data_IF_732334213890
#
_entry.id   IF_732334213890
#
_cell.length_a   1.000
_cell.length_b   1.000
_cell.length_c   1.000
_cell.angle_alpha   90.00
_cell.angle_beta   90.00
_cell.angle_gamma   90.00
#
_symmetry.space_group_name_H-M   'P 1'
#
loop_
_entity.id
_entity.type
_entity.pdbx_description
1 polymer ?
#
# COMPACT_ATOMS: atom_id res chain seq x y z
N UNK A 1 8.65 13.03 -6.69
CA UNK A 1 8.35 12.10 -6.26
C UNK A 1 7.62 12.99 -4.77
N UNK A 2 6.23 12.67 -3.98
CA UNK A 2 5.76 13.37 -3.36
C UNK A 2 6.09 12.91 -1.86
N UNK A 3 6.51 11.34 -1.60
CA UNK A 3 6.54 10.82 -0.75
C UNK A 3 7.65 10.08 -0.64
N UNK A 4 9.04 9.93 0.22
CA UNK A 4 9.72 9.19 0.34
C UNK A 4 9.32 7.24 0.69
N UNK A 5 8.96 7.32 1.45
CA UNK A 5 8.60 6.29 2.59
C UNK A 5 6.59 6.54 2.50
N UNK A 6 6.48 5.15 2.65
CA UNK A 6 4.92 5.04 2.14
C UNK A 6 4.87 3.89 3.54
N UNK A 7 3.74 3.79 4.31
CA UNK A 7 3.06 3.18 5.45
C UNK A 7 1.64 2.35 4.80
N UNK A 8 1.43 1.53 5.01
CA UNK A 8 0.58 0.49 5.51
C UNK A 8 -0.25 0.03 6.38
N UNK A 9 -1.54 0.82 7.00
CA UNK A 9 -1.79 0.42 8.28
C UNK A 9 -3.44 -0.33 7.78
N UNK A 10 -3.44 -1.06 8.43
CA UNK A 10 -4.94 -1.88 8.74
C UNK A 10 -5.14 -1.87 9.75
N UNK A 11 -6.32 -1.87 10.29
CA UNK A 11 -7.17 -1.68 11.77
C UNK A 11 -6.32 -1.48 12.86
N UNK A 12 -5.87 -0.41 12.29
CA UNK A 12 -4.70 0.58 13.66
C UNK A 12 -3.28 -0.21 13.68
N UNK A 13 -2.94 -1.14 12.79
CA UNK A 13 -1.49 -1.78 12.43
C UNK A 13 -0.96 -1.56 11.45
N UNK A 14 0.59 -1.42 11.53
CA UNK A 14 1.34 -1.32 10.43
C UNK A 14 2.23 -2.29 9.68
N UNK A 15 1.23 -2.75 8.94
CA UNK A 15 1.40 -3.90 7.89
C UNK A 15 2.62 -3.99 7.23
N UNK A 16 2.72 -2.97 6.56
CA UNK A 16 3.69 -2.85 5.78
C UNK A 16 3.81 -1.16 5.44
N UNK A 17 5.66 -1.30 5.37
CA UNK A 17 6.45 0.35 5.38
C UNK A 17 7.62 -0.30 4.50
N UNK A 18 7.81 1.01 3.44
CA UNK A 18 8.87 1.15 2.75
C UNK A 18 8.96 1.79 1.70
N UNK A 19 9.90 2.17 0.63
CA UNK A 19 9.56 3.36 -1.07
C UNK A 19 8.69 2.44 -0.88
N UNK A 20 7.73 3.33 -2.03
CA UNK A 20 6.87 3.16 -2.86
C UNK A 20 6.92 2.02 -4.25
N UNK A 21 8.54 2.18 -4.53
CA UNK A 21 9.33 1.63 -5.43
C UNK A 21 9.12 -0.21 -4.59
N UNK A 22 9.76 -0.19 -3.88
CA UNK A 22 10.20 -1.40 -2.76
C UNK A 22 8.94 -2.08 -2.29
N UNK A 23 7.83 -1.15 -2.18
CA UNK A 23 6.65 -2.26 -2.38
C UNK A 23 5.76 -2.71 -3.55
N UNK A 24 5.63 -1.45 -4.24
CA UNK A 24 5.38 -2.82 -5.62
C UNK A 24 6.04 -3.44 -5.91
N UNK A 25 7.45 -3.43 -6.25
CA UNK A 25 8.31 -4.70 -6.50
C UNK A 25 8.04 -6.29 -5.53
N UNK A 26 7.93 -5.78 -4.34
CA UNK A 26 7.97 -6.97 -3.33
C UNK A 26 6.29 -7.56 -3.38
N UNK A 27 5.31 -6.86 -3.51
CA UNK A 27 3.59 -7.24 -3.83
C UNK A 27 3.50 -8.02 -5.41
N UNK A 28 4.73 -7.57 -6.24
CA UNK A 28 4.31 -7.73 -7.76
C UNK A 28 2.80 -7.09 -8.23
N UNK A 29 2.87 -5.53 -8.03
CA UNK A 29 1.90 -4.03 -8.14
C UNK A 29 2.38 -3.48 -9.04
N UNK A 30 1.41 -3.18 -9.88
CA UNK A 30 1.15 -1.50 -11.38
C UNK A 30 1.83 -0.45 -9.94
N UNK A 31 0.63 -0.38 -8.95
CA UNK A 31 0.97 1.00 -8.23
C UNK A 31 0.33 0.35 -7.05
N UNK A 32 0.39 1.36 -5.81
CA UNK A 32 0.45 1.48 -4.78
C UNK A 32 -1.00 1.16 -4.22
N UNK A 33 -2.31 1.14 -4.71
CA UNK A 33 -3.71 0.85 -4.62
C UNK A 33 -3.37 -0.99 -4.74
N UNK A 34 -3.21 -1.43 -5.89
CA UNK A 34 -3.27 -2.71 -5.72
C UNK A 34 -1.87 -3.54 -4.86
N UNK A 35 -0.71 -2.73 -4.42
CA UNK A 35 -0.21 -3.23 -3.21
C UNK A 35 -1.60 -3.32 -1.97
N UNK A 36 -2.00 -2.54 -1.90
CA UNK A 36 -2.60 -1.93 -0.50
C UNK A 36 -4.17 -3.02 -0.76
N UNK A 37 -4.68 -3.58 -2.09
CA UNK A 37 -5.79 -4.72 -1.96
C UNK A 37 -4.98 -6.26 -1.84
N UNK A 38 -3.80 -6.16 -2.45
CA UNK A 38 -3.29 -7.43 -2.03
C UNK A 38 -2.51 -7.82 -0.68
N UNK A 39 -2.49 -6.72 -0.09
CA UNK A 39 -2.19 -6.83 1.63
C UNK A 39 -3.09 -7.01 2.27
N UNK A 40 -4.27 -6.26 2.30
CA UNK A 40 -5.48 -5.83 3.47
C UNK A 40 -6.80 -6.55 2.82
N UNK A 41 -6.72 -7.33 1.45
CA UNK A 41 -7.75 -7.94 0.76
C UNK A 41 -9.22 -7.16 0.68
N UNK A 42 -8.79 -5.72 0.77
CA UNK A 42 -10.15 -5.00 0.60
C UNK A 42 -9.74 -3.79 -0.64
N UNK A 43 -10.95 -2.92 -1.56
CA UNK A 43 -10.42 -2.25 -2.24
C UNK A 43 -10.50 -1.04 -1.32
N UNK A 44 -9.44 0.20 -1.95
CA UNK A 44 -9.69 1.79 -1.27
C UNK A 44 -10.71 2.23 -1.12
N UNK A 45 -11.77 2.72 -0.37
CA UNK A 45 -13.33 3.14 -0.92
C UNK A 45 -12.50 4.87 -0.88
N UNK A 46 -13.37 4.96 -2.28
CA UNK A 46 -13.07 6.73 -1.86
C UNK A 46 -14.43 7.30 -1.46
N UNK A 47 -14.13 7.71 -0.25
CA UNK A 47 -15.00 8.20 0.44
C UNK A 47 -16.13 9.22 -0.34
N UNK A 48 -17.86 9.08 -0.30
CA UNK A 48 -18.38 9.90 -1.41
C UNK A 48 -18.55 11.67 -0.11
#
# INVERSE_FOLDING_TARGET
ALCDRVGIIDYGELIALGSPKELMKKHDAKNLEEVFMKITGRRIMEGV
#
